data_IF_707919024267
#
_entry.id   IF_707919024267
#
_cell.length_a   1.000
_cell.length_b   1.000
_cell.length_c   1.000
_cell.angle_alpha   90.00
_cell.angle_beta   90.00
_cell.angle_gamma   90.00
#
_symmetry.space_group_name_H-M   'P 1'
#
loop_
_entity.id
_entity.type
_entity.pdbx_description
1 polymer ?
#
# COMPACT_ATOMS: atom_id res chain seq x y z
N UNK A 1 27.82 65.94 -6.92
CA UNK A 1 27.19 64.63 -7.93
C UNK A 1 26.90 63.98 -6.77
N UNK A 2 25.79 64.30 -6.45
CA UNK A 2 25.01 63.28 -5.37
C UNK A 2 24.14 61.90 -5.46
N UNK A 3 25.06 60.98 -5.10
CA UNK A 3 24.15 60.17 -5.48
C UNK A 3 22.76 59.17 -4.23
N UNK A 4 22.04 59.50 -4.55
CA UNK A 4 20.88 59.47 -3.40
C UNK A 4 20.62 58.02 -3.06
N UNK A 5 20.75 57.58 -1.65
CA UNK A 5 20.16 56.20 -1.58
C UNK A 5 18.65 56.49 -1.26
N UNK A 6 18.42 55.75 -1.87
CA UNK A 6 16.61 55.35 -1.47
C UNK A 6 16.65 54.18 -0.74
N UNK A 7 16.46 54.25 0.61
CA UNK A 7 15.77 52.77 1.29
C UNK A 7 14.35 52.94 0.93
N UNK A 8 14.35 51.59 0.95
CA UNK A 8 12.67 50.78 1.08
C UNK A 8 12.87 50.53 2.62
N UNK A 9 11.86 51.71 3.10
CA UNK A 9 11.41 51.03 4.16
C UNK A 9 10.31 50.08 4.28
N UNK A 10 10.76 48.69 4.45
CA UNK A 10 9.68 47.77 4.12
C UNK A 10 7.98 48.06 4.90
N UNK A 11 7.16 47.89 4.84
CA UNK A 11 5.79 48.27 5.45
C UNK A 11 5.35 47.62 6.58
N UNK A 12 5.79 47.78 7.86
CA UNK A 12 5.50 46.91 8.60
C UNK A 12 4.11 46.26 8.76
N UNK A 13 3.10 46.75 7.92
CA UNK A 13 1.78 46.27 8.07
C UNK A 13 1.82 45.40 6.94
N UNK A 14 2.66 45.02 6.07
CA UNK A 14 2.07 44.35 4.98
C UNK A 14 2.79 42.75 5.64
N UNK A 15 3.96 42.79 6.83
CA UNK A 15 4.63 41.31 7.26
C UNK A 15 3.60 41.78 8.34
N UNK A 16 2.94 42.16 9.11
CA UNK A 16 1.68 41.69 10.15
C UNK A 16 0.28 41.11 9.41
N UNK A 17 0.25 41.13 8.15
CA UNK A 17 -1.02 40.84 7.31
C UNK A 17 -0.69 39.37 6.86
N UNK A 18 0.93 39.17 6.98
CA UNK A 18 1.28 37.64 6.44
C UNK A 18 1.46 36.71 7.17
N UNK A 19 1.67 37.36 8.50
CA UNK A 19 1.95 36.68 9.79
C UNK A 19 0.54 36.21 10.43
N UNK A 20 -0.60 37.02 10.00
CA UNK A 20 -1.91 37.07 10.15
C UNK A 20 -2.70 35.94 9.46
N UNK A 21 -2.34 36.20 8.28
CA UNK A 21 -2.55 34.56 6.94
C UNK A 21 -2.29 33.25 8.08
N UNK A 22 -1.05 33.44 8.27
CA UNK A 22 -0.30 31.95 8.72
C UNK A 22 -1.16 31.71 9.86
N UNK A 23 -1.04 32.48 10.70
CA UNK A 23 -1.87 32.29 12.03
C UNK A 23 -3.41 31.88 12.10
N UNK A 24 -4.21 32.08 11.34
CA UNK A 24 -5.36 32.07 10.34
C UNK A 24 -5.22 30.49 9.79
N UNK A 25 -4.37 30.07 8.88
CA UNK A 25 -4.08 29.01 8.49
C UNK A 25 -3.82 28.09 9.43
N UNK A 26 -2.86 27.68 10.49
CA UNK A 26 -2.52 26.95 11.45
C UNK A 26 -3.96 26.99 12.56
N UNK A 27 -4.44 27.86 12.42
CA UNK A 27 -5.53 27.68 13.55
C UNK A 27 -7.16 26.93 13.22
N UNK A 28 -7.10 27.02 11.83
CA UNK A 28 -8.32 26.52 11.30
C UNK A 28 -7.77 25.23 10.76
N UNK A 29 -6.48 24.66 10.44
CA UNK A 29 -5.85 23.39 10.55
C UNK A 29 -5.89 22.73 12.30
N UNK A 30 -6.16 23.52 12.87
CA UNK A 30 -5.98 23.06 14.14
C UNK A 30 -7.35 22.69 15.04
N UNK A 31 -8.59 23.43 14.65
CA UNK A 31 -9.90 23.53 14.96
C UNK A 31 -10.25 22.32 13.96
N UNK A 32 -9.88 21.73 12.90
CA UNK A 32 -10.54 20.99 12.07
C UNK A 32 -9.46 19.03 12.72
N UNK A 33 -8.65 19.26 13.99
CA UNK A 33 -8.30 18.23 14.62
C UNK A 33 -8.68 18.60 15.86
N UNK A 34 -10.04 19.44 16.56
CA UNK A 34 -10.32 18.89 17.38
C UNK A 34 -11.70 19.40 18.34
N UNK A 35 -12.64 18.77 16.83
CA UNK A 35 -13.99 18.40 16.98
C UNK A 35 -14.50 17.12 17.12
N UNK A 36 -14.68 16.37 17.78
CA UNK A 36 -15.32 15.09 17.84
C UNK A 36 -14.44 14.16 18.33
N UNK A 37 -14.53 13.47 20.39
CA UNK A 37 -13.67 12.77 20.75
C UNK A 37 -14.76 11.55 21.03
N UNK A 38 -15.43 11.05 20.07
CA UNK A 38 -16.43 10.15 19.93
C UNK A 38 -15.17 8.83 19.21
N UNK A 39 -15.24 7.49 19.87
CA UNK A 39 -14.48 6.98 19.26
C UNK A 39 -14.75 6.56 18.00
N UNK A 40 -14.02 7.26 16.88
CA UNK A 40 -14.36 7.19 15.13
C UNK A 40 -13.34 5.97 15.65
N UNK A 41 -14.35 5.20 15.18
CA UNK A 41 -13.79 3.30 14.43
C UNK A 41 -12.76 3.75 13.47
N UNK A 42 -11.29 3.28 13.89
CA UNK A 42 -10.06 3.57 13.29
C UNK A 42 -10.38 3.35 12.01
N UNK A 43 -9.58 4.34 10.77
CA UNK A 43 -10.13 4.75 9.32
C UNK A 43 -9.78 3.37 8.70
N UNK A 44 -10.07 2.03 8.34
CA UNK A 44 -9.72 0.80 7.97
C UNK A 44 -8.70 0.62 7.19
N UNK A 45 -8.29 1.90 6.52
CA UNK A 45 -7.15 2.31 5.02
C UNK A 45 -6.42 3.81 5.92
N UNK A 46 -5.48 3.34 6.91
CA UNK A 46 -4.41 4.12 7.26
C UNK A 46 -3.17 3.33 7.50
N UNK A 47 -1.98 3.84 7.23
CA UNK A 47 -0.94 3.33 7.01
C UNK A 47 -0.20 2.31 6.28
N UNK A 48 0.24 1.42 6.27
CA UNK A 48 1.51 0.05 5.33
C UNK A 48 0.60 -0.77 5.04
N UNK A 49 -0.37 -0.88 3.92
CA UNK A 49 -0.63 -2.45 3.44
C UNK A 49 0.16 -3.11 2.65
N UNK A 50 1.40 -4.06 3.15
CA UNK A 50 2.15 -4.27 1.99
C UNK A 50 1.38 -5.61 0.91
N UNK A 51 1.81 -5.65 0.07
CA UNK A 51 1.54 -6.71 -1.20
C UNK A 51 2.37 -8.02 -0.20
N UNK A 52 1.25 -9.03 -0.07
CA UNK A 52 1.92 -10.52 0.55
C UNK A 52 2.59 -11.32 -0.81
N UNK A 53 3.66 -11.27 -0.91
CA UNK A 53 4.15 -12.79 -1.50
C UNK A 53 3.31 -13.92 -1.79
N UNK A 54 3.56 -14.80 -2.62
CA UNK A 54 3.09 -15.97 -2.81
C UNK A 54 4.35 -16.94 -2.77
N UNK A 55 4.42 -18.06 -1.70
CA UNK A 55 5.14 -18.57 -1.24
C UNK A 55 5.07 -20.10 -2.30
N UNK A 56 6.01 -20.89 -2.37
CA UNK A 56 5.47 -21.99 -3.20
C UNK A 56 6.80 -23.15 -2.39
N UNK A 57 6.31 -24.35 -2.11
CA UNK A 57 7.15 -25.25 -1.67
C UNK A 57 7.60 -25.74 -2.57
N UNK A 58 8.55 -26.65 -2.80
CA UNK A 58 9.36 -28.01 -3.63
C UNK A 58 8.03 -28.76 -4.35
N UNK A 59 8.34 -29.09 -5.24
CA UNK A 59 6.94 -29.11 -5.84
C UNK A 59 5.89 -28.67 -6.65
N UNK A 60 6.17 -27.56 -6.55
CA UNK A 60 5.15 -26.39 -7.09
C UNK A 60 3.81 -26.13 -6.38
N UNK A 61 4.13 -26.66 -5.04
CA UNK A 61 2.45 -26.75 -3.84
C UNK A 61 2.77 -25.48 -3.26
N UNK A 62 1.88 -24.56 -3.22
CA UNK A 62 1.64 -23.24 -2.58
C UNK A 62 1.79 -23.75 -1.13
N UNK A 63 2.50 -22.84 -0.21
CA UNK A 63 3.01 -23.15 1.24
C UNK A 63 2.02 -22.39 2.09
N UNK A 64 1.06 -22.58 2.45
CA UNK A 64 0.08 -22.33 3.54
C UNK A 64 1.09 -21.64 4.69
N UNK A 65 1.90 -22.84 5.30
CA UNK A 65 2.42 -22.53 6.68
C UNK A 65 3.33 -20.58 6.22
N UNK A 66 3.69 -20.69 5.08
CA UNK A 66 4.66 -19.40 4.76
C UNK A 66 3.63 -18.39 4.60
N UNK A 67 2.65 -18.41 4.23
CA UNK A 67 1.56 -17.58 3.71
C UNK A 67 0.93 -17.10 5.23
N UNK A 68 0.93 -17.72 6.59
CA UNK A 68 0.69 -17.91 7.29
C UNK A 68 1.39 -17.13 8.41
N UNK A 69 2.81 -17.03 8.05
CA UNK A 69 4.20 -16.92 8.63
C UNK A 69 4.35 -15.44 8.27
N UNK A 70 3.71 -14.78 7.44
CA UNK A 70 3.70 -13.60 6.31
C UNK A 70 2.60 -12.52 7.35
N UNK A 71 1.80 -13.13 7.61
CA UNK A 71 0.42 -12.58 8.45
C UNK A 71 1.13 -12.06 9.55
N UNK A 72 1.68 -13.25 10.33
CA UNK A 72 2.10 -12.96 11.78
C UNK A 72 3.40 -11.84 11.88
N UNK A 73 3.77 -12.05 10.89
CA UNK A 73 5.48 -10.98 10.57
C UNK A 73 4.60 -9.43 10.66
N UNK A 74 3.91 -9.33 9.76
CA UNK A 74 2.62 -8.37 9.84
C UNK A 74 2.28 -8.03 11.06
N UNK A 75 1.82 -8.99 11.74
CA UNK A 75 0.68 -8.46 13.52
C UNK A 75 2.19 -8.23 13.98
N UNK A 76 3.20 -9.19 13.92
CA UNK A 76 4.80 -8.67 15.24
C UNK A 76 4.86 -7.27 14.71
N UNK A 77 5.21 -6.67 13.79
CA UNK A 77 5.71 -5.59 12.92
C UNK A 77 5.06 -4.18 13.13
N UNK A 78 3.49 -4.68 14.05
CA UNK A 78 2.91 -3.57 14.10
C UNK A 78 1.52 -3.04 12.17
N UNK A 79 1.98 -3.74 11.26
CA UNK A 79 1.74 -3.59 10.04
C UNK A 79 0.41 -2.96 10.09
N UNK A 80 0.10 -2.06 9.77
CA UNK A 80 -1.85 -1.46 9.78
C UNK A 80 -2.54 -2.59 8.56
N UNK A 81 -1.88 -3.21 7.57
CA UNK A 81 -2.47 -4.28 6.80
C UNK A 81 -2.15 -5.33 6.22
N UNK A 82 -2.49 -5.92 5.17
CA UNK A 82 -1.89 -7.12 4.49
C UNK A 82 -2.96 -7.21 3.22
N UNK A 83 -2.42 -6.83 1.57
CA UNK A 83 -3.18 -7.29 0.67
C UNK A 83 -2.59 -8.93 0.22
N UNK A 84 -3.70 -10.21 -0.25
CA UNK A 84 -3.02 -10.88 -1.35
C UNK A 84 -4.47 -11.36 -1.88
N UNK A 85 -4.66 -12.00 -3.04
CA UNK A 85 -3.43 -11.96 -3.98
C UNK A 85 -2.98 -10.32 -4.70
N UNK A 86 -2.16 -9.65 -5.16
CA UNK A 86 -2.25 -8.85 -6.06
C UNK A 86 -1.29 -8.73 -7.17
N UNK A 87 -0.89 -8.07 -8.07
CA UNK A 87 0.28 -8.10 -9.16
C UNK A 87 1.53 -8.66 -8.37
N UNK A 88 2.66 -8.14 -7.72
CA UNK A 88 3.50 -8.27 -6.73
C UNK A 88 3.19 -9.89 -5.85
N UNK A 89 1.85 -10.24 -6.40
CA UNK A 89 2.01 -11.72 -5.48
C UNK A 89 1.94 -12.85 -6.47
N UNK A 90 1.74 -12.26 -7.94
CA UNK A 90 2.01 -13.34 -8.91
C UNK A 90 0.19 -13.71 -9.22
N UNK A 91 -0.49 -13.16 -8.95
CA UNK A 91 -2.13 -13.70 -8.76
C UNK A 91 -2.96 -14.23 -9.90
N UNK A 92 -1.94 -14.45 -11.42
CA UNK A 92 -2.37 -15.17 -12.50
C UNK A 92 -1.67 -15.86 -12.23
N UNK A 93 -0.87 -16.46 -11.71
CA UNK A 93 0.25 -17.87 -11.65
C UNK A 93 -0.57 -18.84 -10.74
N UNK A 94 -1.79 -18.29 -9.84
CA UNK A 94 -2.53 -19.54 -9.18
C UNK A 94 -3.76 -20.18 -9.74
N UNK A 95 -4.35 -21.10 -9.62
CA UNK A 95 -5.57 -22.05 -9.61
C UNK A 95 -6.60 -21.25 -8.62
N UNK A 96 -8.18 -21.43 -9.04
CA UNK A 96 -8.81 -20.59 -8.21
C UNK A 96 -9.09 -21.25 -6.97
N UNK A 97 -8.60 -22.73 -6.65
CA UNK A 97 -8.40 -23.36 -5.81
C UNK A 97 -7.40 -22.83 -4.74
N UNK A 98 -6.23 -23.11 -4.95
CA UNK A 98 -5.16 -22.21 -4.51
C UNK A 98 -5.23 -20.86 -3.73
N UNK A 99 -5.90 -19.95 -4.58
CA UNK A 99 -6.14 -18.54 -4.31
C UNK A 99 -7.06 -18.76 -3.03
N UNK A 100 -8.18 -19.77 -3.24
CA UNK A 100 -9.39 -19.77 -2.22
C UNK A 100 -8.37 -20.42 -0.81
N UNK A 101 -7.65 -21.50 -1.04
CA UNK A 101 -6.63 -22.01 0.24
C UNK A 101 -5.67 -20.77 1.05
N UNK A 102 -5.32 -20.63 -0.16
CA UNK A 102 -4.47 -19.32 0.44
C UNK A 102 -5.07 -18.30 1.20
N UNK A 103 -6.13 -17.68 0.66
CA UNK A 103 -6.95 -16.37 1.62
C UNK A 103 -7.34 -17.37 2.93
N UNK A 104 -7.90 -18.59 2.90
CA UNK A 104 -8.30 -18.88 3.78
C UNK A 104 -7.39 -19.31 4.99
N UNK A 105 -6.68 -19.51 4.37
CA UNK A 105 -4.79 -19.36 5.51
C UNK A 105 -4.52 -18.01 6.04
N UNK A 106 -5.03 -17.30 5.25
CA UNK A 106 -4.42 -15.64 5.67
C UNK A 106 -5.10 -15.44 6.37
N UNK A 107 -6.57 -15.37 6.54
CA UNK A 107 -7.35 -15.02 6.91
C UNK A 107 -7.69 -15.98 8.44
N UNK A 108 -6.95 -17.12 8.84
CA UNK A 108 -6.80 -17.72 9.72
C UNK A 108 -6.03 -17.25 10.60
N UNK A 109 -4.87 -16.84 10.29
CA UNK A 109 -3.74 -16.79 10.74
C UNK A 109 -3.95 -15.59 11.32
N UNK A 110 -4.98 -14.66 10.80
CA UNK A 110 -4.73 -13.19 10.80
C UNK A 110 -6.03 -12.84 12.25
N UNK A 111 -6.91 -13.91 12.40
CA UNK A 111 -8.00 -13.61 13.77
C UNK A 111 -6.97 -13.42 14.85
N UNK A 112 -8.03 -12.60 15.58
CA UNK A 112 -7.18 -11.38 16.99
C UNK A 112 -6.39 -10.79 16.63
N UNK A 113 -5.72 -10.49 15.71
CA UNK A 113 -4.54 -9.65 14.80
C UNK A 113 -4.90 -8.35 14.88
N UNK A 114 -4.30 -7.34 14.61
CA UNK A 114 -4.34 -6.15 14.41
C UNK A 114 -4.31 -5.87 13.08
N UNK A 115 -4.00 -6.80 12.17
CA UNK A 115 -3.27 -6.60 10.67
C UNK A 115 -4.64 -6.44 10.04
N UNK A 116 -5.11 -5.49 9.68
CA UNK A 116 -6.20 -5.46 8.68
C UNK A 116 -5.75 -6.64 7.01
N UNK A 117 -6.72 -7.32 6.71
CA UNK A 117 -6.68 -8.29 5.75
C UNK A 117 -7.41 -8.24 4.49
N UNK A 118 -6.39 -7.52 3.56
CA UNK A 118 -7.87 -7.40 2.33
C UNK A 118 -7.28 -7.96 1.01
N UNK A 119 -8.59 -8.55 0.51
CA UNK A 119 -8.32 -9.78 -0.57
C UNK A 119 -8.34 -9.86 -1.74
N UNK A 120 -7.42 -9.71 -2.33
CA UNK A 120 -7.28 -9.83 -3.78
C UNK A 120 -8.44 -10.47 -4.67
N UNK A 121 -9.37 -10.27 -5.56
CA UNK A 121 -10.69 -10.93 -6.09
C UNK A 121 -10.97 -10.89 -7.63
N UNK A 122 -9.87 -10.11 -8.29
CA UNK A 122 -9.44 -9.98 -9.72
C UNK A 122 -9.98 -11.63 -10.48
N UNK A 123 -10.23 -11.61 -11.44
CA UNK A 123 -10.05 -12.84 -12.35
C UNK A 123 -9.33 -13.67 -13.32
N UNK A 124 -8.74 -14.23 -13.80
CA UNK A 124 -8.05 -13.94 -15.36
C UNK A 124 -9.59 -13.64 -16.32
N UNK A 125 -9.40 -12.97 -17.17
CA UNK A 125 -9.39 -12.05 -18.43
C UNK A 125 -10.96 -11.74 -17.91
N UNK A 126 -10.60 -10.82 -16.66
CA UNK A 126 -11.94 -10.25 -15.59
C UNK A 126 -12.92 -11.39 -15.82
N UNK A 127 -13.38 -12.53 -15.47
CA UNK A 127 -14.54 -12.95 -15.10
C UNK A 127 -15.05 -12.76 -14.48
N UNK A 128 -16.20 -12.15 -14.05
CA UNK A 128 -17.49 -11.44 -13.10
C UNK A 128 -17.80 -12.40 -12.16
N UNK A 129 -18.49 -13.46 -12.51
CA UNK A 129 -18.37 -14.49 -11.94
C UNK A 129 -17.74 -15.27 -10.80
N UNK A 130 -16.45 -15.23 -11.48
CA UNK A 130 -15.11 -15.55 -10.73
C UNK A 130 -14.83 -14.76 -9.68
N UNK A 131 -14.84 -13.61 -10.15
CA UNK A 131 -14.41 -12.53 -9.11
C UNK A 131 -15.68 -12.48 -8.07
N UNK A 132 -16.79 -12.62 -8.38
CA UNK A 132 -18.14 -12.38 -7.43
C UNK A 132 -17.41 -13.65 -6.31
N UNK A 133 -17.01 -15.39 -6.98
CA UNK A 133 -16.99 -16.29 -5.99
C UNK A 133 -15.91 -15.84 -5.14
N UNK A 134 -15.03 -15.45 -5.35
CA UNK A 134 -13.83 -15.11 -5.05
C UNK A 134 -14.04 -13.82 -3.75
N UNK A 135 -14.46 -12.64 -3.94
CA UNK A 135 -15.69 -11.53 -2.96
C UNK A 135 -16.49 -12.41 -1.62
N UNK A 136 -17.44 -13.44 -2.34
CA UNK A 136 -18.24 -13.92 -1.37
C UNK A 136 -17.52 -14.92 -0.32
N UNK A 137 -16.29 -15.75 -0.92
CA UNK A 137 -15.50 -16.74 -0.27
C UNK A 137 -14.50 -15.57 0.95
N UNK A 138 -14.21 -14.56 0.43
CA UNK A 138 -13.49 -13.37 1.80
C UNK A 138 -14.51 -13.38 2.47
N UNK A 139 -15.85 -13.01 1.82
CA UNK A 139 -16.09 -12.55 3.46
C UNK A 139 -16.87 -13.48 3.86
N UNK A 140 -16.89 -14.76 3.56
CA UNK A 140 -17.41 -15.74 4.52
C UNK A 140 -16.65 -16.11 5.62
N UNK A 141 -15.10 -16.03 5.03
CA UNK A 141 -13.75 -16.49 5.48
C UNK A 141 -13.21 -15.30 6.94
N UNK A 142 -13.84 -13.80 6.97
CA UNK A 142 -13.91 -12.96 7.61
C UNK A 142 -12.70 -11.72 7.23
N UNK A 143 -12.43 -11.86 5.96
CA UNK A 143 -11.77 -10.11 5.24
C UNK A 143 -11.94 -9.14 5.70
N UNK A 144 -11.58 -8.34 5.89
CA UNK A 144 -11.83 -6.90 6.82
C UNK A 144 -12.01 -6.39 5.26
N UNK A 145 -11.36 -6.68 3.94
CA UNK A 145 -11.83 -5.34 3.24
C UNK A 145 -11.34 -6.05 1.32
N UNK A 146 -11.73 -6.16 0.55
CA UNK A 146 -11.82 -6.64 -1.06
C UNK A 146 -11.13 -6.15 -1.85
N UNK A 147 -10.09 -5.99 -2.25
CA UNK A 147 -9.33 -5.07 -3.59
C UNK A 147 -9.43 -6.05 -5.18
N UNK A 148 -9.55 -4.76 -6.03
CA UNK A 148 -9.50 -5.70 -7.60
C UNK A 148 -8.65 -5.36 -8.28
N UNK A 149 -8.12 -5.60 -9.10
CA UNK A 149 -7.68 -5.02 -10.59
C UNK A 149 -8.45 -4.55 -11.53
N UNK A 150 -8.34 -3.58 -12.63
CA UNK A 150 -9.29 -3.03 -13.35
C UNK A 150 -9.48 -3.79 -14.49
N UNK A 151 -10.47 -4.29 -15.35
CA UNK A 151 -10.27 -4.97 -16.54
C UNK A 151 -9.17 -4.37 -17.64
N UNK A 152 -8.45 -5.11 -18.03
CA UNK A 152 -7.38 -4.36 -19.14
C UNK A 152 -8.22 -4.40 -20.46
N UNK A 153 -7.89 -2.21 -21.22
CA UNK A 153 -8.15 -2.05 -21.73
C UNK A 153 -9.40 -1.62 -22.18
N UNK A 154 -10.43 -1.69 -20.56
CA UNK A 154 -11.51 -0.99 -20.82
C UNK A 154 -11.86 0.38 -20.48
N UNK A 155 -12.75 0.73 -21.22
CA UNK A 155 -13.67 2.26 -21.04
C UNK A 155 -14.32 2.11 -19.74
N UNK A 156 -14.27 3.78 -19.97
CA UNK A 156 -14.80 4.19 -18.35
C UNK A 156 -15.82 3.67 -18.39
N UNK A 157 -16.86 3.18 -18.75
CA UNK A 157 -18.06 2.66 -18.60
C UNK A 157 -17.95 1.50 -18.01
N UNK A 158 -17.31 0.76 -18.83
CA UNK A 158 -17.10 -1.13 -18.54
C UNK A 158 -16.33 -1.01 -17.20
N UNK A 159 -15.36 -0.03 -16.76
CA UNK A 159 -14.20 0.11 -15.61
C UNK A 159 -15.59 0.38 -14.35
N UNK A 160 -16.84 1.29 -14.53
CA UNK A 160 -17.77 1.78 -13.45
C UNK A 160 -18.46 0.36 -13.08
N UNK A 161 -19.11 0.04 -14.52
CA UNK A 161 -20.11 -1.27 -14.21
C UNK A 161 -19.16 -2.94 -13.32
N UNK A 162 -17.69 -2.90 -13.85
CA UNK A 162 -16.95 -3.63 -13.46
C UNK A 162 -17.24 -3.43 -11.56
N UNK A 163 -16.57 -2.22 -11.50
CA UNK A 163 -16.16 -2.16 -9.90
C UNK A 163 -17.81 -2.17 -9.22
N UNK A 164 -18.93 -1.64 -9.41
CA UNK A 164 -19.56 -1.74 -9.18
C UNK A 164 -20.64 -3.36 -8.68
N UNK A 165 -20.43 -4.21 -10.01
CA UNK A 165 -20.73 -5.46 -9.82
C UNK A 165 -19.90 -6.17 -8.41
N UNK A 166 -18.25 -5.97 -8.84
CA UNK A 166 -17.72 -5.85 -7.52
C UNK A 166 -18.44 -5.65 -6.29
N UNK A 167 -18.45 -4.77 -5.98
CA UNK A 167 -18.69 -4.04 -4.78
C UNK A 167 -20.32 -4.48 -4.53
N UNK A 168 -21.09 -5.29 -4.71
CA UNK A 168 -22.77 -5.24 -4.76
C UNK A 168 -21.87 -6.83 -4.48
N UNK A 169 -21.34 -8.11 -4.58
CA UNK A 169 -21.13 -8.47 -4.36
C UNK A 169 -21.01 -9.25 -3.00
N UNK A 170 -20.49 -8.38 -2.03
CA UNK A 170 -20.50 -8.37 -0.77
C UNK A 170 -20.42 -7.14 0.22
N UNK A 171 -20.97 -6.82 1.77
CA UNK A 171 -20.74 -5.57 2.28
C UNK A 171 -19.52 -5.43 3.04
N UNK A 172 -18.35 -5.81 2.72
CA UNK A 172 -16.88 -5.90 2.79
C UNK A 172 -16.62 -4.51 2.04
N UNK A 173 -16.05 -3.44 2.52
CA UNK A 173 -14.87 -2.33 1.89
C UNK A 173 -14.69 -2.96 0.92
N UNK A 174 -14.65 -1.95 -0.02
CA UNK A 174 -13.74 -2.58 -1.55
C UNK A 174 -12.40 -1.27 -1.83
N UNK A 175 -11.54 -2.13 -2.39
CA UNK A 175 -10.23 -1.06 -2.56
C UNK A 175 -10.81 -0.93 -3.88
N UNK A 176 -10.27 0.02 -4.48
CA UNK A 176 -10.39 -0.12 -6.23
C UNK A 176 -8.59 0.46 -6.39
N UNK A 177 -8.60 -0.55 -7.47
CA UNK A 177 -6.68 -0.46 -7.95
C UNK A 177 -6.85 0.22 -9.30
N UNK A 178 -6.50 1.21 -9.48
CA UNK A 178 -6.43 2.30 -10.74
C UNK A 178 -5.28 2.16 -11.23
N UNK A 179 -5.43 2.20 -12.74
CA UNK A 179 -4.24 1.68 -13.32
C UNK A 179 -4.56 2.24 -15.16
N UNK A 180 -3.13 2.24 -15.64
CA UNK A 180 -3.40 2.67 -16.97
C UNK A 180 -3.77 4.39 -17.06
N UNK A 181 -4.99 4.40 -17.89
CA UNK A 181 -5.61 6.03 -18.04
C UNK A 181 -6.53 6.53 -16.96
N UNK A 182 -6.82 5.23 -16.55
CA UNK A 182 -8.27 5.80 -15.49
C UNK A 182 -8.21 7.40 -14.59
N UNK A 183 -8.89 7.89 -15.09
CA UNK A 183 -9.27 9.21 -14.63
C UNK A 183 -9.62 9.44 -13.06
N UNK A 184 -9.41 11.13 -12.83
CA UNK A 184 -9.80 11.21 -11.11
C UNK A 184 -11.56 11.61 -11.46
N UNK A 185 -11.90 12.19 -12.34
CA UNK A 185 -13.37 11.80 -12.25
C UNK A 185 -14.07 10.60 -12.48
N UNK A 186 -13.98 9.31 -13.09
CA UNK A 186 -13.63 8.13 -12.56
C UNK A 186 -13.75 7.67 -11.80
N UNK A 187 -12.78 7.92 -11.00
CA UNK A 187 -12.68 7.67 -9.30
C UNK A 187 -13.30 8.15 -8.52
N UNK A 188 -13.73 9.51 -8.76
CA UNK A 188 -14.63 10.15 -8.23
C UNK A 188 -15.85 9.52 -7.87
N UNK A 189 -16.73 9.45 -9.49
CA UNK A 189 -17.95 8.80 -9.64
C UNK A 189 -17.72 7.27 -9.56
N UNK A 190 -17.02 6.77 -9.12
CA UNK A 190 -16.84 5.40 -9.00
C UNK A 190 -16.87 5.12 -7.10
N UNK A 191 -16.31 6.64 -6.69
CA UNK A 191 -17.01 6.46 -5.11
C UNK A 191 -18.05 6.89 -4.87
N UNK A 192 -19.05 7.61 -5.47
CA UNK A 192 -20.61 8.20 -5.51
C UNK A 192 -20.70 7.04 -5.47
N UNK A 193 -20.62 6.33 -6.61
CA UNK A 193 -21.83 5.39 -7.03
C UNK A 193 -21.59 4.09 -6.56
N UNK A 194 -20.70 3.51 -5.94
CA UNK A 194 -19.96 2.02 -5.00
C UNK A 194 -20.19 2.55 -3.50
N UNK A 195 -21.20 2.24 -2.64
CA UNK A 195 -21.37 2.51 -1.52
C UNK A 195 -20.28 1.78 -0.49
N UNK A 196 -19.92 0.39 -0.98
CA UNK A 196 -18.90 0.09 -0.43
C UNK A 196 -17.32 0.68 -0.52
N UNK A 197 -16.75 1.26 -1.87
CA UNK A 197 -15.51 1.89 -2.14
C UNK A 197 -15.31 2.53 -0.86
N UNK A 198 -13.95 2.23 0.39
CA UNK A 198 -13.65 3.22 0.32
C UNK A 198 -11.96 3.97 0.49
N UNK A 199 -11.20 2.73 -0.43
CA UNK A 199 -10.59 3.40 -1.30
C UNK A 199 -9.75 3.31 -1.95
N UNK A 200 -9.13 3.91 -2.94
CA UNK A 200 -8.07 3.85 -3.75
C UNK A 200 -6.57 3.15 -3.72
N UNK A 201 -6.17 2.65 -4.41
CA UNK A 201 -4.51 2.17 -4.54
C UNK A 201 -4.66 3.00 -6.06
N UNK A 202 -3.80 4.67 -5.70
CA UNK A 202 -3.83 5.05 -7.14
C UNK A 202 -2.52 4.86 -7.67
N UNK A 203 -2.39 4.37 -8.63
CA UNK A 203 -1.27 3.72 -9.43
C UNK A 203 -1.13 4.51 -11.36
N UNK A 204 -2.15 4.91 -11.44
CA UNK A 204 -2.32 5.57 -13.22
C UNK A 204 -1.80 6.69 -12.96
N UNK A 205 -1.21 6.72 -13.93
CA UNK A 205 -0.25 8.38 -14.68
C UNK A 205 1.03 8.51 -13.02
N UNK A 206 0.28 10.29 -13.21
CA UNK A 206 1.42 10.79 -11.97
C UNK A 206 0.59 10.64 -10.75
N UNK A 207 0.37 9.10 -10.09
CA UNK A 207 -0.12 9.71 -8.53
C UNK A 207 -0.07 10.52 -7.50
N UNK A 208 1.12 11.51 -7.47
CA UNK A 208 1.80 12.76 -6.59
C UNK A 208 0.61 13.99 -7.17
N UNK A 209 0.43 14.16 -8.61
CA UNK A 209 -0.05 15.09 -9.23
C UNK A 209 -1.80 14.93 -8.58
N UNK A 210 -2.25 13.83 -8.62
CA UNK A 210 -3.93 13.73 -9.04
C UNK A 210 -4.23 13.29 -7.16
N UNK A 211 -3.37 13.29 -6.49
CA UNK A 211 -4.28 12.94 -5.25
C UNK A 211 -4.78 14.33 -4.52
N UNK A 212 -4.44 15.53 -4.62
CA UNK A 212 -4.87 16.60 -3.98
C UNK A 212 -6.44 16.58 -4.73
N UNK A 213 -6.22 16.17 -6.08
CA UNK A 213 -7.77 16.30 -6.92
C UNK A 213 -8.62 15.16 -5.90
N UNK A 214 -8.11 14.32 -6.02
CA UNK A 214 -9.49 12.82 -5.79
C UNK A 214 -9.80 13.19 -4.46
N UNK A 215 -8.63 13.83 -3.28
CA UNK A 215 -9.14 14.37 -2.08
C UNK A 215 -9.97 15.32 -1.91
N UNK A 216 -9.62 16.23 -2.69
CA UNK A 216 -10.73 17.59 -3.00
C UNK A 216 -12.09 17.52 -3.22
N UNK A 217 -12.09 16.69 -4.44
CA UNK A 217 -13.42 16.43 -4.81
C UNK A 217 -14.27 15.17 -3.57
N UNK A 218 -13.61 14.26 -3.17
CA UNK A 218 -14.08 13.12 -2.37
C UNK A 218 -14.54 14.22 -0.87
N UNK A 219 -14.08 14.60 -0.46
CA UNK A 219 -14.09 15.89 0.48
C UNK A 219 -13.17 15.25 1.80
N UNK A 220 -12.15 14.24 1.28
CA UNK A 220 -11.07 13.14 2.38
C UNK A 220 -12.37 12.15 2.69
N UNK A 221 -13.14 11.95 2.28
CA UNK A 221 -13.84 10.95 2.59
C UNK A 221 -13.36 9.57 1.69
N UNK A 222 -12.52 9.17 0.41
CA UNK A 222 -12.18 8.62 0.07
C UNK A 222 -10.39 8.03 0.76
N UNK A 223 -10.20 7.19 1.14
CA UNK A 223 -8.44 6.53 1.74
C UNK A 223 -7.91 6.89 0.00
N UNK A 224 -7.04 7.36 -0.44
CA UNK A 224 -6.26 7.60 -1.52
C UNK A 224 -4.84 6.42 -0.92
N UNK A 225 -4.59 5.66 -1.78
CA UNK A 225 -2.77 4.39 -1.54
C UNK A 225 -2.22 4.98 -2.40
N UNK A 226 -0.52 4.40 -2.15
CA UNK A 226 0.01 4.49 -3.31
C UNK A 226 1.07 3.00 -3.26
N UNK A 227 1.42 2.36 -4.68
CA UNK A 227 1.76 1.47 -4.63
C UNK A 227 3.03 1.54 -5.51
N UNK A 228 3.26 1.96 -6.68
CA UNK A 228 4.18 2.33 -6.97
C UNK A 228 6.16 2.00 -6.77
N UNK A 229 5.79 1.00 -6.17
CA UNK A 229 7.18 0.35 -5.05
C UNK A 229 7.62 1.73 -4.20
N UNK A 230 6.93 2.47 -3.86
CA UNK A 230 6.50 3.25 -2.61
C UNK A 230 7.93 4.34 -2.76
N UNK A 231 8.48 4.52 -3.66
CA UNK A 231 9.57 5.40 -3.85
C UNK A 231 9.42 6.83 -3.27
N UNK A 232 8.44 7.09 -3.63
CA UNK A 232 8.23 8.80 -3.19
C UNK A 232 7.34 8.93 -1.99
N UNK A 233 7.32 7.92 -0.90
CA UNK A 233 6.65 7.56 0.24
C UNK A 233 6.55 8.78 1.13
N UNK A 234 7.70 9.95 1.26
CA UNK A 234 7.87 10.64 2.01
C UNK A 234 6.81 12.20 1.55
N UNK A 235 6.74 12.18 0.11
CA UNK A 235 6.21 12.90 -0.72
C UNK A 235 4.90 12.90 -0.80
N UNK A 236 4.86 11.70 -1.00
CA UNK A 236 3.13 10.87 -0.80
C UNK A 236 2.74 11.79 0.65
N UNK A 237 3.20 11.22 1.80
CA UNK A 237 2.75 11.51 2.81
C UNK A 237 2.44 12.56 3.30
N UNK A 238 3.70 13.77 2.24
CA UNK A 238 3.16 15.20 2.72
C UNK A 238 2.02 15.51 1.76
N UNK A 239 1.59 14.90 0.33
CA UNK A 239 0.75 15.85 -0.20
C UNK A 239 -0.91 14.92 0.33
N UNK A 240 -0.71 14.12 1.48
CA UNK A 240 -2.37 13.65 1.99
C UNK A 240 -2.13 12.29 1.85
N UNK A 241 -1.39 11.07 1.21
CA UNK A 241 -2.32 9.67 1.27
C UNK A 241 -1.80 8.96 2.61
N UNK A 242 -3.18 8.56 2.74
CA UNK A 242 -3.51 7.97 3.48
C UNK A 242 -2.56 6.37 4.10
N UNK A 243 -2.07 5.99 2.79
CA UNK A 243 -1.34 4.84 3.10
C UNK A 243 -0.70 4.12 1.58
N UNK A 244 0.32 3.70 1.67
CA UNK A 244 1.26 3.05 0.76
C UNK A 244 1.33 1.25 1.00
N UNK A 245 1.33 0.98 0.02
CA UNK A 245 1.75 -0.44 -0.94
C UNK A 245 2.76 -1.02 -1.25
N UNK A 246 4.09 -1.53 -0.04
CA UNK A 246 4.91 -1.89 -0.48
C UNK A 246 5.33 -3.62 -0.67
N UNK A 247 6.51 -4.13 -0.94
CA UNK A 247 5.88 -5.62 -0.75
C UNK A 247 6.46 -5.99 1.06
N UNK A 248 6.19 -6.64 1.41
CA UNK A 248 5.84 -7.07 2.64
C UNK A 248 7.37 -7.32 3.22
N UNK A 249 7.94 -7.95 2.90
CA UNK A 249 9.64 -7.79 3.14
C UNK A 249 10.25 -7.00 4.36
N UNK A 250 10.05 -5.64 4.19
CA UNK A 250 10.26 -4.03 4.63
C UNK A 250 8.98 -4.15 5.44
N UNK A 251 8.00 -4.02 5.12
CA UNK A 251 6.43 -3.42 5.60
C UNK A 251 6.69 -2.59 7.46
N UNK A 252 7.27 -3.59 8.19
CA UNK A 252 7.49 -2.82 9.50
C UNK A 252 7.88 -1.44 9.71
N UNK A 253 9.61 -1.44 8.76
CA UNK A 253 10.14 -0.51 8.48
C UNK A 253 9.04 0.71 8.02
N UNK A 254 8.43 0.15 6.93
CA UNK A 254 7.81 1.48 6.37
C UNK A 254 6.87 1.83 7.41
N UNK A 255 5.99 0.87 8.05
CA UNK A 255 5.41 1.37 9.18
C UNK A 255 5.76 2.18 9.90
N UNK A 256 7.04 2.10 10.37
CA UNK A 256 7.52 3.07 11.54
C UNK A 256 7.71 4.56 10.84
N UNK A 257 8.44 4.36 9.41
CA UNK A 257 8.66 5.32 8.45
C UNK A 257 7.07 6.47 8.40
N UNK A 258 6.28 5.45 8.40
CA UNK A 258 4.55 6.35 8.42
C UNK A 258 4.36 6.90 9.57
N UNK A 259 4.73 6.26 10.94
CA UNK A 259 4.22 6.40 12.14
C UNK A 259 5.11 7.62 12.48
N UNK A 260 6.34 7.87 12.28
CA UNK A 260 7.48 9.10 12.67
C UNK A 260 6.99 10.02 11.70
N UNK A 261 6.50 9.75 10.70
CA UNK A 261 5.97 11.28 10.06
C UNK A 261 4.71 11.95 10.30
N UNK A 262 3.67 10.40 10.94
CA UNK A 262 2.65 11.17 11.31
C UNK A 262 2.75 11.20 12.96
N UNK A 263 3.37 11.30 13.31
CA UNK A 263 4.15 11.99 14.87
C UNK A 263 4.65 13.24 14.73
N UNK A 264 5.23 14.17 13.51
CA UNK A 264 5.85 15.06 13.20
C UNK A 264 7.65 14.73 13.45
N UNK A 265 8.04 13.61 13.71
CA UNK A 265 9.52 13.36 13.83
C UNK A 265 10.36 13.45 12.27
N UNK A 266 9.89 14.15 11.37
CA UNK A 266 9.95 14.14 9.82
C UNK A 266 11.77 13.48 9.74
N UNK A 267 12.69 13.92 9.98
CA UNK A 267 13.90 14.28 10.23
C UNK A 267 14.12 12.08 10.30
N UNK A 268 13.35 11.57 11.06
CA UNK A 268 13.58 10.13 11.82
C UNK A 268 13.18 9.19 10.34
N UNK A 269 12.22 10.06 10.36
CA UNK A 269 10.87 9.03 9.15
C UNK A 269 12.05 9.26 7.95
N UNK A 270 12.85 10.51 7.43
CA UNK A 270 13.52 10.39 6.19
C UNK A 270 14.97 9.38 6.58
N UNK A 271 15.46 9.60 7.80
CA UNK A 271 16.42 8.71 7.90
C UNK A 271 16.19 6.91 7.66
N UNK A 272 15.14 6.89 8.50
CA UNK A 272 14.67 5.36 8.28
C UNK A 272 14.07 4.86 6.75
N UNK A 273 13.52 5.76 5.89
CA UNK A 273 13.45 5.47 4.51
C UNK A 273 14.60 5.59 3.42
N UNK A 274 15.36 6.40 3.55
CA UNK A 274 17.05 5.82 3.22
C UNK A 274 17.73 5.11 3.84
N UNK A 275 17.34 4.41 4.56
CA UNK A 275 17.87 3.05 4.75
C UNK A 275 17.41 2.00 4.33
N UNK A 276 15.95 2.21 4.11
CA UNK A 276 14.93 1.08 3.54
C UNK A 276 15.22 1.16 2.01
N UNK A 277 15.49 2.42 1.37
CA UNK A 277 15.73 2.68 -0.20
C UNK A 277 17.26 1.93 -0.24
N UNK A 278 18.28 2.47 0.11
CA UNK A 278 19.74 1.42 0.02
C UNK A 278 19.51 0.23 0.62
N UNK A 279 18.82 -0.07 1.07
CA UNK A 279 18.62 -2.01 1.13
C UNK A 279 18.10 -2.16 0.25
N UNK A 280 17.13 -1.94 -0.68
CA UNK A 280 16.15 -2.33 -1.60
C UNK A 280 16.95 -2.26 -3.06
N UNK A 281 18.11 -1.38 -3.32
CA UNK A 281 19.15 -0.96 -4.49
C UNK A 281 20.24 -2.15 -4.37
N UNK A 282 20.50 -3.29 -3.24
CA UNK A 282 20.70 -4.52 -2.89
C UNK A 282 20.29 -5.51 -4.39
N UNK A 283 20.70 -5.81 -5.46
CA UNK A 283 20.63 -6.89 -6.60
C UNK A 283 19.92 -8.38 -5.32
N UNK A 284 18.91 -8.41 -5.77
CA UNK A 284 18.01 -9.61 -5.10
C UNK A 284 17.35 -9.84 -3.79
N UNK A 285 17.74 -8.10 -3.30
CA UNK A 285 17.29 -8.10 -1.84
C UNK A 285 15.63 -8.40 -1.45
N UNK A 286 15.10 -7.76 -2.43
CA UNK A 286 13.30 -8.05 -2.46
C UNK A 286 12.97 -9.29 -2.64
N UNK A 287 13.89 -10.65 -3.74
CA UNK A 287 13.33 -11.57 -3.74
C UNK A 287 13.90 -12.65 -2.41
N UNK A 288 14.71 -12.39 -1.79
CA UNK A 288 15.74 -12.72 -0.36
C UNK A 288 14.84 -12.29 0.81
N UNK A 289 14.28 -11.57 0.94
CA UNK A 289 14.49 -10.94 2.46
C UNK A 289 13.42 -11.12 3.20
N UNK A 290 12.15 -12.06 3.00
CA UNK A 290 11.35 -12.79 3.78
C UNK A 290 12.42 -14.20 4.14
N UNK A 291 13.18 -14.79 3.24
CA UNK A 291 13.60 -16.22 3.73
C UNK A 291 15.07 -15.64 4.62
N UNK A 292 15.54 -14.29 4.43
CA UNK A 292 16.64 -13.34 5.25
C UNK A 292 15.69 -12.82 7.06
N UNK A 293 15.06 -12.60 6.76
CA UNK A 293 14.24 -12.41 8.15
C UNK A 293 13.38 -13.72 8.38
N UNK A 294 13.54 -15.06 8.29
CA UNK A 294 13.28 -16.44 8.72
C UNK A 294 11.74 -16.26 8.54
N UNK A 295 10.68 -15.61 7.74
CA UNK A 295 9.13 -15.39 7.54
C UNK A 295 9.10 -16.79 6.42
N UNK A 296 10.01 -16.86 4.97
CA UNK A 296 9.93 -18.42 4.48
C UNK A 296 11.09 -18.82 4.35
N UNK A 297 11.00 -19.89 4.35
CA UNK A 297 11.82 -21.53 4.12
C UNK A 297 13.05 -20.92 3.43
N UNK A 298 14.16 -21.49 2.90
CA UNK A 298 15.59 -20.89 2.24
C UNK A 298 14.84 -22.32 1.03
N UNK A 299 14.04 -23.29 0.94
CA UNK A 299 13.63 -24.06 0.05
C UNK A 299 12.46 -23.60 -0.94
N UNK A 300 11.97 -22.19 -0.57
CA UNK A 300 10.51 -21.42 -1.38
C UNK A 300 10.97 -20.67 -2.72
N UNK A 301 10.05 -21.18 -3.33
CA UNK A 301 10.37 -20.99 -4.56
C UNK A 301 8.84 -19.68 -4.71
N UNK A 302 9.32 -19.17 -6.20
CA UNK A 302 7.90 -17.93 -6.89
C UNK A 302 7.73 -18.84 -8.35
N UNK A 303 6.68 -18.60 -8.64
CA UNK A 303 6.28 -19.22 -9.86
C UNK A 303 6.53 -17.83 -10.87
N UNK A 304 7.22 -17.95 -12.37
CA UNK A 304 7.23 -16.56 -13.03
C UNK A 304 6.02 -15.74 -13.44
N UNK A 305 5.64 -14.91 -13.49
CA UNK A 305 4.36 -14.55 -14.04
C UNK A 305 4.72 -13.58 -14.87
N UNK A 306 3.92 -14.53 -15.86
CA UNK A 306 3.58 -14.68 -17.16
C UNK A 306 3.23 -12.69 -17.91
N UNK A 307 4.34 -12.21 -18.79
CA UNK A 307 3.86 -10.81 -19.30
C UNK A 307 4.64 -10.17 -18.29
N UNK A 308 4.86 -9.79 -16.95
CA UNK A 308 5.80 -8.90 -16.44
C UNK A 308 6.96 -9.15 -16.60
N UNK A 309 7.87 -8.44 -16.97
CA UNK A 309 8.93 -8.52 -16.67
C UNK A 309 9.73 -8.65 -15.60
N UNK A 310 10.95 -8.37 -14.87
CA UNK A 310 11.07 -8.64 -13.63
C UNK A 310 10.44 -7.50 -12.80
N UNK A 311 9.70 -7.63 -12.13
CA UNK A 311 8.94 -6.83 -11.32
C UNK A 311 10.02 -6.85 -10.09
N UNK A 312 10.34 -5.70 -9.99
CA UNK A 312 11.20 -5.38 -8.57
C UNK A 312 11.14 -6.63 -7.59
N UNK A 313 12.47 -7.02 -7.40
CA UNK A 313 12.06 -8.62 -6.70
C UNK A 313 11.93 -9.52 -7.10
N UNK A 314 11.63 -9.85 -8.43
CA UNK A 314 11.47 -11.30 -9.28
C UNK A 314 12.88 -11.64 -10.14
N UNK A 315 13.87 -11.60 -9.90
CA UNK A 315 14.50 -12.08 -10.74
C UNK A 315 14.29 -13.89 -11.00
N UNK A 316 14.55 -14.26 -11.77
CA UNK A 316 13.94 -15.58 -11.53
C UNK A 316 15.10 -16.12 -11.73
N UNK A 317 15.95 -16.06 -11.65
CA UNK A 317 17.56 -16.52 -11.52
C UNK A 317 17.62 -16.95 -9.89
N UNK A 318 18.37 -18.21 -9.43
CA UNK A 318 18.15 -18.85 -7.77
C UNK A 318 19.58 -17.36 -7.75
N UNK A 319 19.60 -16.81 -6.59
CA UNK A 319 20.49 -16.36 -5.58
C UNK A 319 21.50 -17.41 -5.44
N UNK A 320 22.74 -16.48 -5.65
CA UNK A 320 23.86 -17.81 -5.27
C UNK A 320 24.25 -17.46 -3.95
N UNK A 321 24.88 -18.00 -3.48
CA UNK A 321 25.61 -18.05 -1.81
C UNK A 321 26.02 -16.85 -1.64
N UNK A 322 27.13 -16.00 -2.21
CA UNK A 322 27.87 -14.87 -1.93
C UNK A 322 26.51 -13.64 -2.07
N UNK A 323 25.52 -13.40 -3.11
CA UNK A 323 24.69 -12.56 -3.13
C UNK A 323 23.44 -12.59 -1.92
N UNK A 324 23.24 -14.06 -1.30
CA UNK A 324 22.41 -14.05 0.02
C UNK A 324 23.27 -13.49 0.80
N UNK A 325 24.59 -13.87 0.76
CA UNK A 325 25.45 -12.96 2.05
C UNK A 325 25.54 -11.76 2.11
N UNK A 326 25.74 -11.04 1.32
CA UNK A 326 25.39 -9.91 0.96
C UNK A 326 24.10 -9.22 1.73
N UNK A 327 23.30 -10.08 1.16
CA UNK A 327 21.79 -9.37 1.80
C UNK A 327 21.69 -9.74 3.09
N UNK A 328 21.91 -11.12 3.93
CA UNK A 328 21.83 -11.14 5.03
C UNK A 328 23.10 -10.29 5.93
N UNK A 329 24.18 -10.01 5.44
CA UNK A 329 25.26 -8.66 5.94
C UNK A 329 24.67 -7.81 6.27
N UNK A 330 24.23 -7.28 5.15
CA UNK A 330 23.75 -5.64 5.09
C UNK A 330 22.32 -5.38 5.77
N UNK A 331 21.78 -6.44 6.27
CA UNK A 331 20.26 -6.88 6.84
C UNK A 331 20.61 -6.42 8.53
N UNK A 332 21.71 -7.39 8.79
CA UNK A 332 21.97 -7.13 10.15
C UNK A 332 22.90 -6.18 10.50
N UNK A 333 23.48 -5.24 9.75
CA UNK A 333 24.59 -4.44 9.84
C UNK A 333 23.41 -3.28 9.83
N UNK A 334 22.56 -2.59 9.00
CA UNK A 334 21.85 -1.90 8.86
C UNK A 334 20.61 -1.73 8.66
N UNK A 335 20.15 -2.68 9.30
CA UNK A 335 18.32 -2.67 9.54
C UNK A 335 17.91 -3.49 11.30
N UNK A 336 19.23 -4.22 11.00
CA UNK A 336 18.24 -5.25 12.50
C UNK A 336 17.98 -4.58 13.64
N UNK A 337 18.78 -3.04 14.11
CA UNK A 337 18.68 -2.54 15.16
C UNK A 337 16.98 -2.03 15.32
N UNK A 338 16.26 -1.71 13.69
CA UNK A 338 15.32 -0.98 13.54
C UNK A 338 14.14 -1.79 13.20
N UNK A 339 14.06 -3.63 13.33
CA UNK A 339 13.08 -4.40 12.86
C UNK A 339 12.35 -4.35 13.96
N UNK A 340 11.12 -4.58 13.58
CA UNK A 340 9.96 -4.50 14.61
C UNK A 340 9.62 -5.97 14.56
N UNK A 341 9.63 -7.11 13.82
CA UNK A 341 9.29 -8.16 13.42
C UNK A 341 10.62 -9.02 12.90
#
# INVERSE_FOLDING_TARGET
MQLQNSERRSDRRELLQWAGALALGALIYRAAGAADSSPTVAKPFWGVFPIGQTPFAPGDKLDLDCLQAEVNFCNRGRVAGLAWPQIASGWSTMSEQERMDGAEAILAAGQGGKTSLVIGVQSIGSDIPTSIRYAQHAAKHGADAIISLPPEKADDATLLAYYKTIGAATDLPLVVQSQGNMGVDLIVEMFEQIPTMKCVKDEAGNPLARVSQIIQQTNGKLAVFSGNGVRTMLDEMRLGFSGHCPTTGLADLYQATFDLWHAGNHKEAFDMFGRIQAFNSIPGAGQYILVARGVFKETTTSRPTPGMGPVAGRDTAPLDDAQKQVIRGALDEYLKPYLRA
#
